data_IF_668195285046
#
_entry.id   IF_668195285046
#
_cell.length_a   1.000
_cell.length_b   1.000
_cell.length_c   1.000
_cell.angle_alpha   90.00
_cell.angle_beta   90.00
_cell.angle_gamma   90.00
#
_symmetry.space_group_name_H-M   'P 1'
#
loop_
_entity.id
_entity.type
_entity.pdbx_description
1 polymer ?
#
# COMPACT_ATOMS: atom_id res chain seq x y z
N UNK A 1 -10.65 11.26 18.45
CA UNK A 1 -10.99 12.31 17.02
C UNK A 1 -12.32 11.84 16.04
N UNK A 2 -12.58 13.01 15.93
CA UNK A 2 -13.92 12.39 14.15
C UNK A 2 -12.46 12.31 13.17
N UNK A 3 -13.39 12.04 11.90
CA UNK A 3 -12.77 12.10 10.40
C UNK A 3 -11.95 12.93 10.28
N UNK A 4 -12.41 14.61 10.45
CA UNK A 4 -11.67 15.93 10.47
C UNK A 4 -10.17 16.20 11.26
N UNK A 5 -10.04 15.25 12.63
CA UNK A 5 -9.52 15.38 13.55
C UNK A 5 -10.05 16.53 14.85
N UNK A 6 -11.02 16.36 14.54
CA UNK A 6 -11.73 16.95 15.70
C UNK A 6 -11.80 16.52 17.11
N UNK A 7 -11.64 16.74 18.62
CA UNK A 7 -11.65 16.05 19.35
C UNK A 7 -13.29 16.31 20.08
N UNK A 8 -13.31 16.06 20.88
CA UNK A 8 -14.90 16.03 21.56
C UNK A 8 -14.80 17.62 22.07
N UNK A 9 -13.98 18.12 22.30
CA UNK A 9 -14.11 19.93 22.64
C UNK A 9 -13.89 20.60 21.63
N UNK A 10 -14.90 21.89 21.77
CA UNK A 10 -14.56 22.43 20.16
C UNK A 10 -13.55 23.11 19.96
N UNK A 11 -13.01 23.42 18.81
CA UNK A 11 -11.69 23.90 18.43
C UNK A 11 -10.22 23.60 19.04
N UNK A 12 -10.38 22.19 19.12
CA UNK A 12 -9.53 21.37 19.69
C UNK A 12 -9.10 20.39 18.78
N UNK A 13 -7.85 19.94 18.63
CA UNK A 13 -7.74 18.92 17.14
C UNK A 13 -6.21 18.13 18.02
N UNK A 14 -6.96 17.08 17.23
CA UNK A 14 -5.41 16.13 18.00
C UNK A 14 -4.85 15.12 16.42
N UNK A 15 -3.60 15.19 16.46
CA UNK A 15 -2.90 14.56 15.18
C UNK A 15 -1.77 13.63 15.68
N UNK A 16 -1.49 12.42 14.60
CA UNK A 16 -0.11 12.37 15.41
C UNK A 16 -0.61 10.70 16.20
N UNK A 17 0.94 10.55 16.94
CA UNK A 17 1.02 9.40 17.69
C UNK A 17 -0.14 9.69 18.95
N UNK A 18 -0.84 10.59 19.40
CA UNK A 18 -2.10 10.75 20.00
C UNK A 18 -3.24 10.45 20.16
N UNK A 19 -3.19 10.05 18.28
CA UNK A 19 -4.36 9.80 18.13
C UNK A 19 -5.15 8.60 18.08
N UNK A 20 -5.95 7.49 18.92
CA UNK A 20 -6.48 6.60 18.95
C UNK A 20 -6.49 6.02 17.92
N UNK A 21 -6.17 5.15 17.58
CA UNK A 21 -6.64 4.26 16.36
C UNK A 21 -6.01 4.27 14.71
N UNK A 22 -5.05 4.81 14.82
CA UNK A 22 -3.93 5.53 13.77
C UNK A 22 -2.85 5.00 14.21
N UNK A 23 -2.17 4.48 13.03
CA UNK A 23 -0.77 4.44 12.80
C UNK A 23 -0.07 5.30 13.94
N UNK A 24 1.40 5.10 14.33
CA UNK A 24 2.12 5.30 15.37
C UNK A 24 3.73 5.88 14.38
N UNK A 25 2.75 7.17 13.07
CA UNK A 25 3.68 6.95 11.88
C UNK A 25 3.87 8.04 11.25
N UNK A 26 5.48 9.21 11.30
CA UNK A 26 5.29 10.53 10.90
C UNK A 26 4.20 10.78 9.82
N UNK A 27 4.73 9.96 8.75
CA UNK A 27 3.41 10.32 7.60
C UNK A 27 1.83 10.28 7.88
N UNK A 28 1.55 9.44 8.54
CA UNK A 28 0.12 9.14 9.13
C UNK A 28 0.21 10.76 10.06
N UNK A 29 0.91 11.15 10.32
CA UNK A 29 0.79 12.43 11.30
C UNK A 29 0.81 13.63 10.42
N UNK A 30 1.34 13.66 9.72
CA UNK A 30 1.50 14.69 8.70
C UNK A 30 0.39 14.65 7.82
N UNK A 31 -0.14 14.20 7.29
CA UNK A 31 -1.48 13.99 6.40
C UNK A 31 -2.71 13.87 7.13
N UNK A 32 -2.58 13.98 8.49
CA UNK A 32 -3.54 14.04 9.57
C UNK A 32 -3.61 15.27 9.88
N UNK A 33 -2.60 16.14 10.00
CA UNK A 33 -2.11 17.77 10.18
C UNK A 33 -2.89 18.43 8.72
N UNK A 34 -2.82 18.07 7.97
CA UNK A 34 -3.31 18.23 6.45
C UNK A 34 -4.61 18.51 6.83
N UNK A 35 -5.40 17.83 7.13
CA UNK A 35 -6.81 17.20 7.21
C UNK A 35 -7.09 18.06 8.11
N UNK A 36 -6.72 18.11 9.43
CA UNK A 36 -7.26 19.03 10.78
C UNK A 36 -6.73 20.53 10.00
N UNK A 37 -6.01 21.45 8.70
CA UNK A 37 -5.81 22.65 8.91
C UNK A 37 -6.51 22.73 7.58
N UNK A 38 -6.98 22.15 6.76
CA UNK A 38 -7.90 22.25 5.75
C UNK A 38 -9.62 22.62 6.21
N UNK A 39 -9.73 21.78 7.24
CA UNK A 39 -11.24 21.17 7.99
C UNK A 39 -11.09 23.17 8.63
N UNK A 40 -10.25 23.21 9.55
CA UNK A 40 -10.38 24.83 10.21
C UNK A 40 -10.41 25.44 9.17
N UNK A 41 -9.64 25.79 8.38
CA UNK A 41 -9.96 26.83 7.00
C UNK A 41 -11.04 26.84 6.28
N UNK A 42 -12.24 25.80 6.73
CA UNK A 42 -13.51 25.99 6.15
C UNK A 42 -13.10 25.47 4.87
N UNK A 43 -11.96 24.78 4.30
CA UNK A 43 -12.03 24.42 2.86
C UNK A 43 -12.52 22.76 3.28
N UNK A 44 -12.80 22.17 1.30
CA UNK A 44 -13.17 20.70 1.72
C UNK A 44 -11.99 19.72 1.35
N UNK A 45 -12.12 19.03 2.89
CA UNK A 45 -10.89 18.14 3.00
C UNK A 45 -11.11 16.74 2.92
N UNK A 46 -10.51 16.27 2.99
CA UNK A 46 -10.77 14.15 2.72
C UNK A 46 -10.12 13.74 3.56
N UNK A 47 -10.76 13.05 4.50
CA UNK A 47 -10.38 12.31 5.64
C UNK A 47 -9.07 11.37 5.21
N UNK A 48 -8.78 10.72 6.30
CA UNK A 48 -7.32 10.14 5.50
C UNK A 48 -7.98 8.91 5.92
N UNK A 49 -7.71 7.67 4.65
CA UNK A 49 -8.08 6.26 4.81
C UNK A 49 -7.09 5.52 5.33
N UNK A 50 -7.44 4.99 6.74
CA UNK A 50 -6.28 4.15 7.10
C UNK A 50 -5.82 2.95 6.89
N UNK A 51 -6.49 2.20 5.98
CA UNK A 51 -6.29 1.27 5.37
C UNK A 51 -5.09 1.41 3.91
N UNK A 52 -4.66 2.44 3.93
CA UNK A 52 -4.64 3.17 2.86
C UNK A 52 -2.95 3.60 3.20
N UNK A 53 -2.64 3.66 4.39
CA UNK A 53 -1.57 4.38 5.23
C UNK A 53 -0.57 3.33 5.28
N UNK A 54 0.74 3.02 4.29
CA UNK A 54 1.84 2.26 4.20
C UNK A 54 2.35 2.08 5.90
N UNK A 55 3.19 0.81 5.99
CA UNK A 55 3.99 0.80 7.15
C UNK A 55 5.36 0.43 6.34
N UNK A 56 6.06 0.62 6.73
CA UNK A 56 7.34 0.38 6.27
C UNK A 56 8.58 -0.05 7.41
N UNK A 57 9.02 -1.06 7.24
CA UNK A 57 10.42 -1.51 8.28
C UNK A 57 11.62 -2.01 8.06
N UNK A 58 12.36 -0.92 7.82
CA UNK A 58 13.80 -0.45 7.41
C UNK A 58 15.02 -1.77 8.01
N UNK A 59 14.69 -2.54 7.31
CA UNK A 59 15.51 -3.71 7.96
C UNK A 59 15.90 -4.54 6.79
N UNK A 60 16.66 -5.32 6.53
CA UNK A 60 17.75 -6.05 5.53
C UNK A 60 17.43 -7.57 5.54
N UNK A 61 16.16 -8.21 4.64
CA UNK A 61 15.40 -7.42 3.41
C UNK A 61 14.56 -6.02 4.31
N UNK A 62 14.07 -5.04 3.56
CA UNK A 62 13.29 -4.46 3.76
C UNK A 62 11.74 -4.85 3.98
N UNK A 63 11.15 -4.33 4.42
CA UNK A 63 9.62 -4.27 4.43
C UNK A 63 8.43 -3.27 4.23
N UNK A 64 7.42 -3.25 3.44
CA UNK A 64 6.84 -2.56 2.99
C UNK A 64 5.26 -2.97 3.24
N UNK A 65 4.26 -2.97 3.22
CA UNK A 65 2.96 -3.19 3.37
C UNK A 65 1.70 -1.80 3.30
N UNK A 66 0.67 -2.01 2.39
CA UNK A 66 -0.33 -1.45 2.55
C UNK A 66 -1.68 -2.03 2.55
N UNK A 67 -2.94 -1.62 3.36
CA UNK A 67 -3.90 -2.33 3.13
C UNK A 67 -4.31 -4.07 3.77
N UNK A 68 -5.39 -4.53 3.56
CA UNK A 68 -5.47 -5.78 4.34
C UNK A 68 -4.46 -6.89 3.68
N UNK A 69 -4.47 -7.80 4.81
CA UNK A 69 -3.70 -9.05 4.77
C UNK A 69 -4.62 -9.85 4.22
N UNK A 70 -4.38 -11.48 3.59
CA UNK A 70 -5.21 -11.93 3.05
C UNK A 70 -6.89 -12.91 4.52
N UNK A 71 -6.06 -12.77 5.11
CA UNK A 71 -6.72 -13.41 6.43
C UNK A 71 -7.25 -12.31 6.87
N UNK A 72 -7.11 -10.64 6.77
CA UNK A 72 -8.03 -9.70 7.20
C UNK A 72 -9.07 -9.41 6.24
N UNK A 73 -8.82 -10.07 5.18
CA UNK A 73 -9.49 -9.06 3.58
C UNK A 73 -10.58 -10.57 3.94
N UNK A 74 -10.64 -11.70 4.16
CA UNK A 74 -11.54 -12.79 3.92
C UNK A 74 -12.42 -12.38 5.56
N UNK A 75 -12.15 -12.35 6.36
CA UNK A 75 -12.62 -11.63 7.81
C UNK A 75 -13.86 -10.78 7.89
N UNK A 76 -13.05 -9.82 6.70
CA UNK A 76 -14.01 -8.96 5.93
C UNK A 76 -15.32 -9.35 5.19
N UNK A 77 -15.30 -10.26 4.89
CA UNK A 77 -16.09 -11.09 3.93
C UNK A 77 -15.67 -11.00 2.50
N UNK A 78 -14.38 -9.85 2.19
CA UNK A 78 -13.79 -10.60 0.83
C UNK A 78 -13.91 -12.18 0.13
N UNK A 79 -14.06 -11.88 -1.01
CA UNK A 79 -13.72 -13.54 -1.62
C UNK A 79 -12.08 -13.00 -2.65
N UNK A 80 -11.38 -13.84 -1.87
CA UNK A 80 -10.07 -13.01 -2.27
C UNK A 80 -9.56 -13.97 -3.28
N UNK A 81 -8.56 -12.98 -4.11
CA UNK A 81 -7.49 -13.56 -4.72
C UNK A 81 -6.22 -13.11 -4.64
N UNK A 82 -5.10 -13.82 -5.10
CA UNK A 82 -3.76 -13.49 -4.50
C UNK A 82 -2.94 -13.63 -5.34
N UNK A 83 -1.69 -13.14 -5.71
CA UNK A 83 -0.64 -13.10 -6.72
C UNK A 83 0.68 -13.01 -5.58
N UNK A 84 1.21 -13.66 -6.06
CA UNK A 84 2.92 -13.39 -5.30
C UNK A 84 4.05 -13.92 -6.37
N UNK A 85 5.09 -12.82 -6.37
CA UNK A 85 6.15 -12.79 -7.02
C UNK A 85 7.69 -12.90 -6.64
N UNK A 86 8.25 -13.89 -6.30
CA UNK A 86 9.57 -13.67 -6.12
C UNK A 86 10.71 -13.20 -6.50
N UNK A 87 11.25 -12.15 -5.95
CA UNK A 87 12.66 -11.25 -6.55
C UNK A 87 13.76 -11.87 -6.89
N UNK A 88 13.98 -13.40 -7.06
CA UNK A 88 14.56 -14.46 -7.59
C UNK A 88 14.24 -14.37 -9.24
N UNK A 89 13.01 -13.92 -9.82
CA UNK A 89 12.88 -14.24 -10.86
C UNK A 89 12.78 -12.62 -11.68
N UNK A 90 13.32 -11.50 -10.91
CA UNK A 90 13.53 -10.03 -11.16
C UNK A 90 14.78 -10.43 -11.35
N UNK A 91 15.02 -10.10 -12.73
CA UNK A 91 16.36 -9.22 -13.58
C UNK A 91 17.20 -8.18 -12.60
N UNK A 92 16.27 -7.16 -12.53
CA UNK A 92 17.38 -6.21 -11.80
C UNK A 92 18.28 -6.32 -10.42
N UNK A 93 16.67 -7.66 -9.24
CA UNK A 93 17.39 -7.87 -8.33
C UNK A 93 18.30 -8.51 -8.15
N UNK A 94 18.21 -9.32 -9.24
CA UNK A 94 19.71 -10.37 -9.83
C UNK A 94 20.97 -9.59 -9.67
N UNK A 95 20.80 -8.75 -10.85
CA UNK A 95 21.84 -7.70 -10.85
C UNK A 95 22.54 -7.36 -9.80
N UNK A 96 21.45 -6.44 -9.09
CA UNK A 96 22.08 -5.70 -7.95
C UNK A 96 22.34 -6.95 -6.85
N UNK A 97 22.48 -7.99 -7.16
CA UNK A 97 23.01 -9.40 -5.72
C UNK A 97 22.33 -9.12 -4.82
N UNK A 98 20.48 -9.07 -4.96
CA UNK A 98 19.57 -8.38 -3.70
C UNK A 98 18.19 -9.01 -4.31
N UNK A 99 18.19 -10.48 -4.08
CA UNK A 99 16.95 -10.80 -4.81
C UNK A 99 16.18 -12.09 -3.47
N UNK A 100 16.22 -11.57 -2.32
CA UNK A 100 15.51 -12.12 -1.10
C UNK A 100 14.16 -11.26 -1.11
N UNK A 101 13.04 -12.43 -0.76
CA UNK A 101 11.51 -11.93 -0.74
C UNK A 101 10.93 -12.13 -1.93
N UNK A 102 9.85 -11.00 -1.79
CA UNK A 102 8.57 -11.68 -2.71
C UNK A 102 7.72 -10.53 -2.30
N UNK A 103 6.95 -10.14 -3.08
CA UNK A 103 5.76 -9.08 -3.04
C UNK A 103 4.50 -10.04 -3.30
N UNK A 104 3.59 -9.87 -2.56
CA UNK A 104 2.28 -10.35 -2.54
C UNK A 104 1.03 -9.54 -2.43
N UNK A 105 0.26 -9.56 -3.42
CA UNK A 105 -0.79 -8.95 -3.95
C UNK A 105 -2.08 -9.57 -3.13
N UNK A 106 -3.04 -9.06 -2.77
CA UNK A 106 -4.09 -9.09 -2.16
C UNK A 106 -5.47 -8.49 -2.89
N UNK A 107 -6.54 -8.92 -3.82
CA UNK A 107 -7.40 -8.54 -4.36
C UNK A 107 -8.94 -9.25 -4.17
N UNK A 108 -9.95 -8.24 -4.32
CA UNK A 108 -11.30 -8.39 -4.26
C UNK A 108 -11.45 -9.69 -5.81
N UNK A 109 -11.66 -10.53 -5.57
CA UNK A 109 -12.25 -11.61 -6.80
C UNK A 109 -13.24 -11.32 -7.74
N UNK A 110 -14.07 -10.12 -7.09
CA UNK A 110 -14.96 -9.84 -8.17
C UNK A 110 -15.05 -8.80 -8.90
N UNK A 111 -14.29 -7.41 -8.22
CA UNK A 111 -13.85 -6.50 -9.08
C UNK A 111 -12.53 -6.10 -9.30
N UNK A 112 -11.94 -7.21 -8.95
CA UNK A 112 -10.48 -6.30 -8.91
C UNK A 112 -9.70 -5.60 -8.37
N UNK A 113 -10.35 -5.11 -6.90
CA UNK A 113 -9.82 -4.30 -6.15
C UNK A 113 -8.50 -4.57 -5.36
N UNK A 114 -7.64 -3.62 -5.14
CA UNK A 114 -6.27 -4.29 -4.47
C UNK A 114 -6.74 -3.96 -3.17
N UNK A 115 -6.80 -4.89 -2.23
CA UNK A 115 -7.19 -5.04 -0.81
C UNK A 115 -6.08 -4.89 -0.04
N UNK A 116 -4.86 -5.26 -0.67
CA UNK A 116 -3.50 -4.91 0.20
C UNK A 116 -2.55 -5.36 -0.85
N UNK A 117 -1.40 -4.83 -0.49
CA UNK A 117 0.04 -5.67 -1.10
C UNK A 117 1.16 -5.04 0.07
N UNK A 118 1.45 -6.65 0.30
CA UNK A 118 2.87 -7.10 0.88
C UNK A 118 3.98 -7.16 -0.08
N UNK A 119 4.95 -6.42 0.18
CA UNK A 119 6.43 -6.75 0.05
C UNK A 119 7.93 -7.35 1.53
N UNK A 120 8.69 -7.78 0.69
CA UNK A 120 9.63 -8.47 1.82
C UNK A 120 11.04 -8.19 0.65
N UNK A 121 11.36 -7.23 0.69
CA UNK A 121 12.71 -7.38 -0.59
C UNK A 121 12.98 -6.36 -0.28
N UNK A 122 14.35 -6.47 -1.68
CA UNK A 122 15.23 -5.03 -1.83
C UNK A 122 14.07 -3.76 -1.87
N UNK A 123 14.58 -2.45 -1.37
CA UNK A 123 13.93 -1.53 -1.77
C UNK A 123 12.11 -1.20 -1.62
N UNK A 124 11.85 -2.32 -0.74
CA UNK A 124 10.60 -2.38 -0.41
C UNK A 124 9.77 -0.86 -0.23
N UNK A 125 10.47 -0.30 0.82
CA UNK A 125 9.67 0.77 1.69
C UNK A 125 9.64 1.75 0.74
N UNK A 126 10.50 1.84 -0.59
CA UNK A 126 10.33 2.48 -1.78
C UNK A 126 9.39 2.12 -2.80
N UNK A 127 8.98 0.88 -3.18
CA UNK A 127 8.00 0.04 -4.48
C UNK A 127 6.65 0.37 -3.89
N UNK A 128 6.38 0.33 -2.45
CA UNK A 128 5.73 0.04 -1.58
C UNK A 128 4.25 1.63 -2.08
N UNK A 129 5.40 2.63 -2.22
CA UNK A 129 4.15 4.02 -2.60
C UNK A 129 3.53 3.86 -4.19
N UNK A 130 4.32 3.12 -4.51
CA UNK A 130 2.94 2.88 -6.08
C UNK A 130 1.60 1.75 -5.77
N UNK A 131 2.04 0.95 -4.77
CA UNK A 131 0.38 0.72 -4.28
C UNK A 131 0.17 1.40 -3.79
N UNK A 132 -0.01 2.16 -2.95
CA UNK A 132 -0.35 3.15 -2.04
C UNK A 132 -0.65 4.19 -3.10
N UNK A 133 -0.26 4.38 -4.21
CA UNK A 133 -1.26 5.31 -5.09
C UNK A 133 -2.47 4.71 -5.69
N UNK A 134 -1.99 3.82 -6.85
CA UNK A 134 -3.16 3.20 -7.19
C UNK A 134 -4.42 2.72 -6.67
N UNK A 135 -4.02 2.45 -4.92
CA UNK A 135 -5.63 1.93 -4.32
C UNK A 135 -5.66 3.50 -3.87
N UNK A 136 -5.25 4.71 -3.66
CA UNK A 136 -5.97 5.76 -3.61
C UNK A 136 -6.42 6.35 -4.74
N UNK A 137 -6.45 5.94 -5.76
CA UNK A 137 -6.87 6.25 -7.00
C UNK A 137 -8.07 5.26 -7.54
N UNK A 138 -8.30 4.27 -5.96
CA UNK A 138 -9.26 3.32 -6.67
C UNK A 138 -9.08 2.23 -7.62
N UNK A 139 -7.93 2.37 -8.47
CA UNK A 139 -7.01 1.59 -9.20
C UNK A 139 -7.80 -0.19 -9.34
N UNK A 140 -7.55 -0.91 -9.91
CA UNK A 140 -7.68 -2.41 -9.59
C UNK A 140 -6.11 -3.09 -10.43
N UNK A 141 -5.95 -4.04 -10.30
CA UNK A 141 -4.85 -5.27 -10.99
C UNK A 141 -5.16 -5.20 -12.41
N UNK A 142 -6.23 -4.73 -12.77
CA UNK A 142 -5.97 -4.72 -14.55
C UNK A 142 -5.30 -3.54 -14.86
N UNK A 143 -5.35 -2.28 -13.96
CA UNK A 143 -4.72 -1.46 -14.41
C UNK A 143 -3.16 -1.42 -14.44
N UNK A 144 -2.99 -2.33 -13.36
CA UNK A 144 -1.08 -2.46 -13.14
C UNK A 144 -0.78 -3.24 -13.82
N UNK A 145 -1.69 -4.34 -14.50
CA UNK A 145 -1.09 -5.42 -15.79
C UNK A 145 -0.85 -4.56 -16.84
N UNK A 146 -1.57 -3.56 -17.28
CA UNK A 146 -1.26 -2.90 -18.07
C UNK A 146 -0.54 -1.73 -18.44
N UNK A 147 -0.25 -1.19 -16.82
CA UNK A 147 1.07 -0.41 -16.86
C UNK A 147 2.23 -0.47 -16.98
N UNK A 148 2.95 -0.04 -17.74
CA UNK A 148 4.39 -0.05 -18.65
C UNK A 148 5.08 0.61 -17.48
N UNK A 149 5.92 -0.58 -17.06
CA UNK A 149 7.46 -0.62 -16.12
C UNK A 149 8.81 -0.43 -16.59
N UNK A 150 9.56 0.34 -16.49
CA UNK A 150 11.00 0.83 -17.03
C UNK A 150 11.98 -0.79 -16.83
N UNK A 151 12.73 -1.02 -18.09
CA UNK A 151 13.93 -2.15 -17.95
C UNK A 151 14.91 -1.73 -18.23
N UNK A 152 15.78 -2.41 -17.16
CA UNK A 152 15.59 -3.46 -16.15
C UNK A 152 15.06 -2.34 -14.46
N UNK A 153 14.32 -2.64 -14.32
CA UNK A 153 14.20 -2.03 -12.81
C UNK A 153 13.57 -3.23 -11.66
N UNK A 154 13.66 -2.79 -10.56
CA UNK A 154 13.34 -3.73 -9.32
C UNK A 154 11.49 -3.47 -9.41
N UNK A 155 10.93 -2.42 -10.13
CA UNK A 155 9.83 -1.98 -10.08
C UNK A 155 8.78 -2.91 -10.91
N UNK A 156 9.33 -3.90 -11.77
CA UNK A 156 8.88 -4.81 -12.87
C UNK A 156 8.12 -6.20 -11.96
N UNK A 157 8.29 -6.02 -10.84
CA UNK A 157 8.37 -7.16 -9.79
C UNK A 157 7.16 -6.65 -9.59
N UNK A 158 6.56 -5.14 -9.62
CA UNK A 158 5.12 -4.88 -9.03
C UNK A 158 4.41 -5.52 -10.26
N UNK A 159 4.66 -5.08 -11.21
CA UNK A 159 4.22 -5.57 -12.71
C UNK A 159 3.80 -7.07 -12.51
N UNK A 160 4.51 -8.01 -12.46
CA UNK A 160 4.43 -9.32 -12.05
C UNK A 160 3.43 -10.22 -11.24
N UNK A 161 3.82 -9.11 -10.13
CA UNK A 161 2.91 -9.21 -8.92
C UNK A 161 1.15 -9.10 -8.90
N UNK A 162 0.99 -8.05 -9.20
CA UNK A 162 -0.53 -7.85 -9.93
C UNK A 162 -0.85 -9.07 -11.13
N UNK A 163 0.04 -9.46 -12.58
CA UNK A 163 -0.07 -10.14 -13.17
C UNK A 163 -0.47 -11.74 -12.49
N UNK A 164 0.39 -12.39 -11.46
CA UNK A 164 0.21 -13.66 -11.16
C UNK A 164 -1.14 -13.49 -9.87
N UNK A 165 -1.89 -12.91 -10.03
CA UNK A 165 -3.31 -12.60 -9.33
C UNK A 165 -3.77 -13.42 -10.37
N UNK A 166 -3.80 -13.02 -11.56
CA UNK A 166 -4.73 -13.56 -12.70
C UNK A 166 -3.89 -14.68 -13.46
N UNK A 167 -2.93 -15.24 -13.49
CA UNK A 167 -2.01 -16.39 -13.44
C UNK A 167 -0.77 -15.66 -14.89
N UNK A 168 -1.06 -14.78 -14.85
CA UNK A 168 -0.60 -13.52 -16.49
C UNK A 168 0.71 -13.38 -15.92
N UNK A 169 1.79 -13.93 -14.78
CA UNK A 169 3.27 -12.95 -14.39
C UNK A 169 3.89 -13.72 -15.84
N UNK A 170 4.69 -12.98 -16.17
CA UNK A 170 5.83 -13.38 -17.26
C UNK A 170 7.20 -14.14 -17.14
N UNK A 171 7.63 -13.44 -15.97
CA UNK A 171 8.78 -13.78 -15.28
C UNK A 171 8.87 -15.15 -14.36
N UNK A 172 8.28 -15.74 -14.32
CA UNK A 172 8.12 -17.04 -13.20
C UNK A 172 8.52 -17.93 -14.28
#
# INVERSE_FOLDING_TARGET
VNEWMQTGEAGIYAIGDIVAGYPQLAHSGSMSGIVAVTHIAGKPAKPVNKLRIPGCTYCEPQIGSVGLTEAKAKEAGHQVKVGKFPFTANSKASIIDNHEGFIKVVSDAKFGEILGVHIIGPVATELIAEAVAVMELEGTVEDLMFTVHAHPTVSEAMLDAFSAVEGKAINI
#
